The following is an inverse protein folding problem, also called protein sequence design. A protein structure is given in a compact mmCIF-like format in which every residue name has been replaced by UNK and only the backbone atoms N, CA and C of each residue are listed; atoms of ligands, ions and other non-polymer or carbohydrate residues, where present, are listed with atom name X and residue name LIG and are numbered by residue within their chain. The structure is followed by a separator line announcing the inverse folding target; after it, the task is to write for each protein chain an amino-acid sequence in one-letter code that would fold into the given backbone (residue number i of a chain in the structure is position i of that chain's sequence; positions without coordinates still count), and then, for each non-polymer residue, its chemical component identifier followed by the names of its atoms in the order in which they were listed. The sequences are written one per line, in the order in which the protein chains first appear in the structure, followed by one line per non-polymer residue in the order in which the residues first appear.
data_IF_951216001635
#
_entry.id   IF_951216001635
#
_cell.length_a   1.000
_cell.length_b   1.000
_cell.length_c   1.000
_cell.angle_alpha   90.00
_cell.angle_beta   90.00
_cell.angle_gamma   90.00
#
_symmetry.space_group_name_H-M   'P 1'
#
loop_
_entity.id
_entity.type
_entity.pdbx_description
1 polymer ?
#
# COMPACT_ATOMS: atom_id res chain seq x y z
N UNK A 1 8.18 -14.68 33.17
CA UNK A 1 9.49 -15.27 33.28
C UNK A 1 9.82 -16.69 33.62
N UNK A 2 8.63 -17.04 34.10
CA UNK A 2 9.46 -19.09 33.55
C UNK A 2 9.59 -19.68 32.30
N UNK A 3 8.68 -18.76 31.35
CA UNK A 3 8.59 -19.53 29.69
C UNK A 3 9.84 -18.93 28.53
N UNK A 4 10.68 -18.59 29.38
CA UNK A 4 12.05 -17.81 28.52
C UNK A 4 13.28 -18.88 28.38
N UNK A 5 12.98 -19.99 29.13
CA UNK A 5 14.23 -21.05 28.59
C UNK A 5 13.47 -22.26 28.34
N UNK A 6 14.01 -22.52 26.92
CA UNK A 6 14.38 -23.73 26.29
C UNK A 6 14.10 -23.97 25.03
N UNK A 7 15.44 -23.71 24.07
CA UNK A 7 15.39 -23.99 22.77
C UNK A 7 15.95 -25.21 22.88
N UNK A 8 15.87 -26.47 21.99
CA UNK A 8 16.41 -27.33 21.57
C UNK A 8 15.58 -28.53 21.02
N UNK A 9 15.86 -28.58 19.57
CA UNK A 9 15.66 -29.82 19.18
C UNK A 9 13.97 -30.11 18.90
N UNK A 10 12.89 -29.58 17.74
CA UNK A 10 12.01 -30.12 17.19
C UNK A 10 10.54 -29.90 17.89
N UNK A 11 10.73 -29.85 19.14
CA UNK A 11 9.57 -29.83 20.17
C UNK A 11 8.80 -28.46 19.95
N UNK A 12 7.34 -28.33 20.05
CA UNK A 12 6.53 -27.43 20.29
C UNK A 12 6.63 -26.47 21.69
N UNK A 13 7.09 -25.12 22.05
CA UNK A 13 7.45 -24.40 23.07
C UNK A 13 6.51 -25.38 23.88
N UNK A 14 6.86 -25.52 25.28
CA UNK A 14 5.90 -26.38 26.57
C UNK A 14 5.32 -25.83 27.37
N UNK A 15 5.82 -23.84 27.14
CA UNK A 15 4.64 -22.66 27.02
C UNK A 15 3.92 -22.44 26.32
N UNK A 16 2.23 -22.90 27.25
CA UNK A 16 1.23 -22.21 26.21
C UNK A 16 0.50 -22.81 24.80
N UNK A 17 0.04 -23.89 25.24
CA UNK A 17 -0.84 -24.51 24.25
C UNK A 17 -2.27 -25.79 24.73
N UNK A 18 -3.31 -25.48 25.00
CA UNK A 18 -4.21 -26.59 24.97
C UNK A 18 -4.21 -26.93 23.97
N UNK A 19 -3.77 -26.87 22.55
CA UNK A 19 -4.25 -27.57 21.03
C UNK A 19 -3.23 -28.53 20.78
N UNK A 20 -3.73 -29.63 21.04
CA UNK A 20 -2.44 -30.93 20.76
C UNK A 20 -3.78 -31.49 19.27
N UNK A 21 -2.88 -32.26 18.82
CA UNK A 21 -3.63 -33.35 17.99
C UNK A 21 -4.23 -32.32 16.45
N UNK A 22 -4.58 -33.25 15.07
CA UNK A 22 -4.60 -32.53 14.30
C UNK A 22 -6.20 -31.38 14.36
N UNK A 23 -6.10 -30.54 13.40
CA UNK A 23 -7.66 -29.54 13.32
C UNK A 23 -8.99 -30.03 13.00
N UNK A 24 -9.85 -30.17 13.74
CA UNK A 24 -11.27 -31.01 13.20
C UNK A 24 -11.99 -30.01 12.80
N UNK A 25 -12.35 -30.45 11.36
CA UNK A 25 -13.16 -29.42 10.49
C UNK A 25 -14.57 -29.22 10.70
N UNK A 26 -15.36 -30.33 11.42
CA UNK A 26 -16.61 -30.75 11.74
C UNK A 26 -17.58 -29.32 11.98
N UNK A 27 -17.22 -28.38 12.45
CA UNK A 27 -18.04 -27.24 13.06
C UNK A 27 -17.68 -26.40 12.02
N UNK A 28 -16.74 -26.14 11.16
CA UNK A 28 -16.66 -25.32 9.99
C UNK A 28 -17.59 -25.55 8.96
N UNK A 29 -17.41 -26.91 9.17
CA UNK A 29 -18.46 -27.70 7.10
C UNK A 29 -20.09 -27.50 8.00
N UNK A 30 -20.37 -27.36 9.09
CA UNK A 30 -21.84 -26.85 9.77
C UNK A 30 -21.83 -25.82 9.25
N UNK A 31 -21.20 -24.49 9.40
CA UNK A 31 -21.29 -23.66 9.73
C UNK A 31 -21.42 -22.74 7.90
N UNK A 32 -20.52 -23.56 7.09
CA UNK A 32 -20.30 -23.01 5.66
C UNK A 32 -21.93 -24.16 5.33
N UNK A 33 -21.80 -24.77 5.30
CA UNK A 33 -23.23 -25.32 4.64
C UNK A 33 -24.76 -24.84 4.97
N UNK A 34 -24.71 -24.74 5.97
CA UNK A 34 -26.02 -23.91 6.62
C UNK A 34 -25.69 -22.04 6.21
N UNK A 35 -24.43 -21.77 6.31
CA UNK A 35 -24.53 -20.44 5.01
C UNK A 35 -24.78 -20.67 4.14
N UNK A 36 -24.09 -21.37 2.95
CA UNK A 36 -24.15 -21.70 1.60
C UNK A 36 -25.85 -21.53 1.38
N UNK A 37 -26.54 -22.50 1.96
CA UNK A 37 -28.38 -23.42 2.06
C UNK A 37 -28.81 -21.79 1.96
N UNK A 38 -28.32 -20.67 3.10
CA UNK A 38 -28.96 -18.99 2.65
C UNK A 38 -29.06 -18.46 1.23
N UNK A 39 -28.35 -19.09 0.31
CA UNK A 39 -27.75 -18.29 -0.87
C UNK A 39 -26.72 -17.29 -0.73
N UNK A 40 -25.97 -17.12 0.47
CA UNK A 40 -24.97 -16.48 1.08
C UNK A 40 -23.53 -17.12 0.78
N UNK A 41 -22.65 -15.96 0.07
CA UNK A 41 -21.20 -16.11 0.51
C UNK A 41 -20.61 -15.10 0.72
N UNK A 42 -19.22 -15.74 1.70
CA UNK A 42 -18.48 -14.56 2.48
C UNK A 42 -17.81 -13.67 0.91
N UNK A 43 -16.98 -12.77 1.02
CA UNK A 43 -16.06 -12.31 0.63
C UNK A 43 -14.91 -12.95 0.23
N UNK A 44 -14.48 -13.09 1.67
CA UNK A 44 -13.40 -14.21 2.09
C UNK A 44 -13.50 -14.82 3.65
N UNK A 45 -12.45 -15.87 3.71
CA UNK A 45 -12.68 -16.69 4.63
C UNK A 45 -10.78 -16.73 5.37
N UNK A 46 -9.92 -16.46 6.48
CA UNK A 46 -9.28 -16.91 7.32
C UNK A 46 -9.09 -17.87 8.29
N UNK A 47 -8.38 -18.73 8.19
CA UNK A 47 -8.29 -20.20 8.56
C UNK A 47 -7.22 -19.38 10.05
N UNK A 48 -7.89 -19.20 10.93
CA UNK A 48 -7.58 -18.39 12.51
C UNK A 48 -6.89 -17.22 12.35
N UNK A 49 -6.23 -17.15 13.81
CA UNK A 49 -5.85 -15.91 14.27
C UNK A 49 -4.85 -15.47 15.22
N UNK A 50 -3.74 -15.34 14.91
CA UNK A 50 -2.50 -15.24 15.30
C UNK A 50 -2.02 -17.14 16.29
N UNK A 51 -1.79 -17.77 15.57
CA UNK A 51 -1.62 -19.27 15.97
C UNK A 51 -0.57 -19.60 15.36
N UNK A 52 0.65 -19.41 14.94
CA UNK A 52 1.57 -19.59 14.34
C UNK A 52 2.55 -19.01 15.22
N UNK A 53 4.21 -19.58 15.02
CA UNK A 53 5.59 -19.36 15.50
C UNK A 53 5.23 -19.26 16.87
N UNK A 54 6.70 -18.43 17.49
CA UNK A 54 6.81 -18.04 18.97
C UNK A 54 5.78 -17.22 19.44
N UNK A 55 5.28 -16.46 19.06
CA UNK A 55 4.40 -15.22 19.04
C UNK A 55 2.85 -15.51 18.96
N UNK A 56 2.36 -16.77 18.58
CA UNK A 56 0.94 -17.18 18.58
C UNK A 56 0.53 -16.77 20.09
N UNK A 57 -1.05 -16.70 20.18
CA UNK A 57 -1.52 -16.35 21.34
C UNK A 57 -2.19 -17.51 22.12
N UNK A 58 -2.64 -18.70 20.99
CA UNK A 58 -3.31 -19.80 22.15
C UNK A 58 -2.76 -21.22 21.36
N UNK A 59 -1.59 -20.94 20.12
CA UNK A 59 -1.17 -21.99 19.45
C UNK A 59 0.49 -21.08 18.98
N UNK A 60 0.60 -22.52 19.26
CA UNK A 60 2.34 -22.42 17.95
C UNK A 60 2.44 -22.77 17.31
N UNK A 61 1.87 -23.19 16.08
CA UNK A 61 1.46 -24.28 14.55
C UNK A 61 3.11 -24.01 13.93
N UNK A 62 3.23 -25.02 13.86
CA UNK A 62 4.50 -25.14 12.60
C UNK A 62 4.46 -25.01 11.58
N UNK A 63 5.36 -24.55 10.12
CA UNK A 63 4.82 -23.96 8.91
C UNK A 63 4.28 -25.22 8.11
N UNK A 64 4.54 -26.48 8.44
CA UNK A 64 3.84 -27.31 7.58
C UNK A 64 2.72 -28.33 7.75
N UNK A 65 3.03 -28.01 9.22
CA UNK A 65 1.29 -28.22 10.20
C UNK A 65 0.01 -27.30 9.89
N UNK A 66 0.60 -26.04 10.17
CA UNK A 66 -0.48 -25.15 9.55
C UNK A 66 -1.05 -25.15 8.25
N UNK A 67 -0.14 -25.77 7.36
CA UNK A 67 0.12 -25.85 6.05
C UNK A 67 -0.96 -26.92 5.58
N UNK A 68 -0.54 -27.84 6.00
CA UNK A 68 -1.46 -28.96 5.98
C UNK A 68 -3.05 -28.84 6.56
N UNK A 69 -3.39 -28.26 7.60
CA UNK A 69 -4.62 -28.18 8.25
C UNK A 69 -4.86 -26.79 7.26
N UNK A 70 -4.41 -25.95 6.43
CA UNK A 70 -5.00 -24.78 5.48
C UNK A 70 -5.67 -25.55 4.67
N UNK A 71 -4.72 -26.87 3.64
CA UNK A 71 -5.64 -27.48 3.15
C UNK A 71 -6.46 -28.33 3.19
N UNK A 72 -6.54 -28.63 4.27
CA UNK A 72 -7.95 -28.86 4.83
C UNK A 72 -8.92 -28.15 5.01
N UNK A 73 -9.28 -26.99 5.48
CA UNK A 73 -9.71 -25.76 5.97
C UNK A 73 -10.22 -25.44 3.94
N UNK A 74 -9.18 -25.08 3.17
CA UNK A 74 -9.46 -24.85 1.57
C UNK A 74 -10.09 -26.07 1.03
N UNK A 75 -9.98 -27.56 1.41
CA UNK A 75 -10.94 -28.56 0.53
C UNK A 75 -12.71 -28.26 1.28
N UNK A 76 -12.89 -27.87 2.51
CA UNK A 76 -14.03 -27.62 3.39
C UNK A 76 -15.06 -26.60 2.72
N UNK A 77 -13.98 -25.71 2.56
CA UNK A 77 -14.70 -24.45 1.95
C UNK A 77 -15.11 -24.28 0.67
N UNK A 78 -14.57 -25.06 -0.70
CA UNK A 78 -14.69 -25.63 -1.82
C UNK A 78 -16.33 -26.52 -1.73
N UNK A 79 -16.03 -27.47 -0.83
CA UNK A 79 -17.44 -28.50 -1.09
C UNK A 79 -18.62 -26.95 -0.38
N UNK A 80 -18.85 -26.12 0.28
CA UNK A 80 -19.41 -25.11 0.44
C UNK A 80 -19.66 -24.60 -1.34
N UNK A 81 -18.53 -24.11 -1.60
CA UNK A 81 -19.11 -22.89 -3.14
C UNK A 81 -18.05 -23.69 -4.15
N UNK A 82 -18.23 -24.93 -4.72
CA UNK A 82 -17.46 -25.24 -5.82
C UNK A 82 -17.32 -24.43 -7.21
N UNK A 83 -18.01 -23.66 -7.55
CA UNK A 83 -18.37 -22.87 -8.52
C UNK A 83 -17.76 -21.13 -8.46
N UNK A 84 -18.01 -21.00 -7.21
CA UNK A 84 -17.28 -19.66 -6.86
C UNK A 84 -16.92 -19.49 -5.46
N UNK A 85 -15.69 -20.00 -5.16
CA UNK A 85 -14.79 -20.55 -4.00
C UNK A 85 -14.51 -18.70 -3.07
N UNK A 86 -14.56 -18.03 -2.22
CA UNK A 86 -14.58 -17.11 -1.49
C UNK A 86 -12.59 -17.30 -1.72
N UNK A 87 -12.30 -15.78 -1.18
CA UNK A 87 -10.88 -15.53 -0.78
C UNK A 87 -10.23 -16.40 0.27
N UNK A 88 -9.34 -17.29 0.13
CA UNK A 88 -8.70 -17.73 1.27
C UNK A 88 -7.64 -17.11 2.02
N UNK A 89 -7.31 -16.53 3.29
CA UNK A 89 -6.71 -15.99 3.96
C UNK A 89 -5.69 -16.74 5.10
N UNK A 90 -4.25 -16.21 4.99
CA UNK A 90 -3.57 -17.42 5.95
C UNK A 90 -2.10 -16.10 5.99
N UNK A 91 -1.54 -16.60 6.73
CA UNK A 91 -1.62 -17.31 8.36
C UNK A 91 -2.40 -15.88 9.19
N UNK A 92 -2.71 -14.83 9.20
CA UNK A 92 -3.81 -14.32 9.88
C UNK A 92 -2.65 -14.16 11.29
N UNK A 93 -1.39 -13.69 11.07
CA UNK A 93 -0.69 -13.50 12.21
C UNK A 93 0.69 -12.25 11.86
N UNK A 94 1.34 -12.01 13.13
CA UNK A 94 2.31 -11.21 13.12
C UNK A 94 3.62 -11.81 12.35
N UNK A 95 4.05 -10.94 10.85
CA UNK A 95 4.87 -11.27 10.24
C UNK A 95 6.21 -11.45 11.09
N UNK A 96 6.59 -13.02 10.50
CA UNK A 96 8.09 -13.77 11.36
C UNK A 96 8.42 -14.29 9.42
N UNK A 97 9.91 -13.34 9.15
CA UNK A 97 10.33 -13.81 8.16
C UNK A 97 10.45 -15.30 7.91
N UNK A 98 10.88 -16.07 8.78
CA UNK A 98 11.74 -17.32 8.77
C UNK A 98 10.39 -18.18 8.70
N UNK A 99 9.55 -18.33 9.55
CA UNK A 99 8.38 -18.59 9.59
C UNK A 99 7.54 -18.85 8.41
N UNK A 100 7.03 -17.58 7.83
CA UNK A 100 6.45 -17.44 6.89
C UNK A 100 7.15 -17.89 5.89
N UNK A 101 8.25 -17.87 5.39
CA UNK A 101 9.14 -18.52 4.11
C UNK A 101 9.09 -19.83 3.93
N UNK A 102 8.94 -20.24 5.17
CA UNK A 102 9.17 -22.11 5.08
C UNK A 102 7.21 -22.04 5.24
N UNK A 103 6.30 -21.24 5.06
CA UNK A 103 4.98 -21.61 5.31
C UNK A 103 4.58 -21.53 3.61
N UNK A 104 4.89 -20.23 3.50
CA UNK A 104 4.96 -19.97 1.73
C UNK A 104 5.61 -21.31 0.96
N UNK A 105 6.78 -21.76 0.77
CA UNK A 105 7.87 -22.71 0.76
C UNK A 105 6.51 -24.37 1.16
N UNK A 106 5.87 -24.72 2.01
CA UNK A 106 4.97 -25.57 1.82
C UNK A 106 3.97 -25.47 1.25
N UNK A 107 3.47 -24.40 0.90
CA UNK A 107 1.76 -24.51 0.02
C UNK A 107 2.40 -24.52 -1.11
N UNK A 108 3.92 -23.37 -1.64
CA UNK A 108 3.95 -23.56 -3.22
C UNK A 108 4.99 -23.98 -3.71
N UNK A 109 6.16 -24.37 -3.14
CA UNK A 109 7.17 -24.75 -3.41
C UNK A 109 7.30 -26.13 -4.24
N UNK A 110 8.54 -26.69 -4.50
CA UNK A 110 8.65 -28.03 -5.65
C UNK A 110 8.55 -29.26 -4.70
N UNK A 111 8.27 -29.35 -3.56
CA UNK A 111 7.86 -30.60 -2.91
C UNK A 111 6.38 -30.31 -2.10
N UNK A 112 5.64 -29.20 -2.63
CA UNK A 112 4.73 -28.61 -1.79
C UNK A 112 3.41 -30.38 -2.63
N UNK A 113 3.10 -30.72 -1.79
CA UNK A 113 1.66 -31.75 -2.18
C UNK A 113 0.89 -30.96 -3.27
N UNK A 114 1.28 -32.05 -4.50
CA UNK A 114 0.42 -31.41 -5.81
C UNK A 114 -1.44 -30.99 -4.94
N UNK A 115 -1.85 -29.90 -5.75
CA UNK A 115 -3.31 -29.41 -5.13
C UNK A 115 -4.40 -30.83 -5.82
N UNK A 116 -5.46 -31.20 -5.14
CA UNK A 116 -5.85 -31.82 -5.82
C UNK A 116 -6.45 -31.59 -7.22
N UNK A 117 -7.01 -32.43 -8.33
CA UNK A 117 -7.26 -32.00 -9.83
C UNK A 117 -8.41 -31.56 -9.26
N UNK A 118 -8.95 -30.24 -9.93
CA UNK A 118 -10.03 -29.87 -10.22
C UNK A 118 -10.72 -29.88 -11.16
N UNK A 119 -11.70 -30.05 -10.99
CA UNK A 119 -12.44 -30.55 -12.35
C UNK A 119 -12.83 -29.24 -13.47
N UNK A 120 -12.92 -29.44 -14.87
CA UNK A 120 -12.35 -28.55 -15.62
C UNK A 120 -13.50 -26.90 -15.62
N UNK A 121 -14.33 -26.81 -14.94
CA UNK A 121 -15.47 -26.28 -14.57
C UNK A 121 -15.12 -25.27 -13.65
N UNK A 122 -14.32 -25.65 -12.57
CA UNK A 122 -14.21 -25.24 -10.87
C UNK A 122 -12.70 -24.42 -11.10
N UNK A 123 -12.86 -23.02 -10.59
CA UNK A 123 -11.91 -22.43 -10.59
C UNK A 123 -10.82 -22.53 -9.14
N UNK A 124 -9.53 -22.53 -9.67
CA UNK A 124 -8.93 -21.86 -8.23
C UNK A 124 -9.22 -21.40 -7.21
N UNK A 125 -8.66 -21.71 -6.03
CA UNK A 125 -8.18 -20.56 -5.13
C UNK A 125 -7.92 -19.27 -5.35
N UNK A 126 -8.33 -18.35 -4.73
CA UNK A 126 -7.20 -17.04 -4.87
C UNK A 126 -6.94 -17.00 -3.24
N UNK A 127 -5.69 -16.95 -2.86
CA UNK A 127 -5.12 -16.85 -1.90
C UNK A 127 -4.42 -15.79 -1.38
N UNK A 128 -4.91 -15.05 -0.10
CA UNK A 128 -4.09 -13.49 0.14
C UNK A 128 -3.34 -14.56 1.46
N UNK A 129 -1.78 -14.24 1.01
CA UNK A 129 -0.81 -14.40 2.38
C UNK A 129 -1.11 -13.47 3.24
N UNK A 130 -1.63 -13.67 4.25
CA UNK A 130 -1.97 -12.04 5.38
C UNK A 130 -1.21 -12.15 6.50
N UNK A 131 -0.87 -11.35 6.54
CA UNK A 131 0.04 -10.56 8.06
C UNK A 131 -0.57 -9.89 8.88
N UNK A 132 -0.32 -9.37 10.56
CA UNK A 132 -0.73 -8.28 11.19
C UNK A 132 0.02 -7.26 11.14
N UNK A 133 -0.07 -6.13 11.54
CA UNK A 133 0.64 -5.43 11.71
C UNK A 133 0.61 -4.61 12.58
N UNK A 134 1.15 -3.88 14.08
CA UNK A 134 0.66 -2.88 15.18
C UNK A 134 2.55 -2.40 15.58
N UNK A 135 2.82 -1.33 14.09
CA UNK A 135 3.78 -0.89 14.47
C UNK A 135 4.18 0.53 15.14
N UNK A 136 3.15 0.89 15.97
CA UNK A 136 3.76 1.86 16.80
C UNK A 136 3.56 1.22 18.54
N UNK A 137 3.51 -0.06 18.67
CA UNK A 137 3.60 -0.82 20.13
C UNK A 137 2.17 -0.80 20.63
N UNK A 138 2.29 -0.90 22.25
CA UNK A 138 1.19 -1.06 22.61
C UNK A 138 0.38 0.40 23.15
N UNK A 139 -1.15 0.30 23.66
CA UNK A 139 -2.06 1.53 23.61
C UNK A 139 -1.77 2.14 25.15
N UNK A 140 -0.91 1.56 25.88
CA UNK A 140 -0.34 2.24 26.95
C UNK A 140 1.28 2.94 26.81
N UNK A 141 1.64 2.87 26.06
CA UNK A 141 2.69 3.37 25.85
C UNK A 141 3.28 5.02 25.86
N UNK A 142 3.63 5.08 26.05
CA UNK A 142 3.79 6.60 26.55
C UNK A 142 4.68 7.95 24.95
N UNK A 143 4.92 6.84 23.99
CA UNK A 143 6.17 7.65 23.15
C UNK A 143 5.31 7.34 21.32
N UNK A 144 3.99 7.13 21.47
CA UNK A 144 3.16 6.96 20.48
C UNK A 144 3.46 8.14 20.10
N UNK A 145 3.13 8.70 20.17
CA UNK A 145 3.12 10.30 19.19
C UNK A 145 4.65 10.46 18.86
N UNK A 146 5.24 9.91 19.15
CA UNK A 146 6.70 10.55 18.75
C UNK A 146 7.20 9.34 17.75
N UNK A 147 6.79 7.98 17.83
CA UNK A 147 6.47 7.21 16.96
C UNK A 147 6.11 7.50 15.68
N UNK A 148 4.91 8.06 16.02
CA UNK A 148 3.87 8.30 14.57
C UNK A 148 5.03 9.45 13.99
N UNK A 149 5.19 10.21 14.42
CA UNK A 149 6.24 11.74 13.60
C UNK A 149 7.40 11.51 13.44
N UNK A 150 7.74 9.84 13.63
CA UNK A 150 9.32 9.98 13.36
C UNK A 150 9.48 9.29 12.27
N UNK A 151 10.35 9.94 10.95
CA UNK A 151 9.97 9.33 9.85
C UNK A 151 11.14 8.10 9.88
N UNK A 152 12.29 8.02 10.54
CA UNK A 152 12.38 6.57 10.60
C UNK A 152 11.71 5.35 11.45
N UNK A 153 10.98 5.34 12.02
CA UNK A 153 9.81 4.50 12.57
C UNK A 153 9.38 3.95 10.88
N UNK A 154 8.97 5.23 10.55
CA UNK A 154 7.77 4.86 9.17
C UNK A 154 8.49 4.04 7.88
N UNK A 155 9.85 4.62 8.18
CA UNK A 155 10.95 3.60 6.69
C UNK A 155 11.07 2.62 7.63
N UNK A 156 11.05 1.92 8.36
CA UNK A 156 11.43 0.34 9.44
C UNK A 156 9.73 0.13 8.82
N UNK A 157 8.91 0.25 8.75
CA UNK A 157 7.52 -0.53 8.87
C UNK A 157 7.56 -0.26 7.34
N UNK A 158 8.32 0.43 6.31
CA UNK A 158 7.94 -0.03 4.76
C UNK A 158 9.20 -0.85 4.25
N UNK A 159 10.29 -1.03 5.14
CA UNK A 159 11.09 -2.06 5.15
C UNK A 159 10.43 -3.60 5.47
N UNK A 160 9.91 -3.32 6.78
CA UNK A 160 8.96 -4.54 7.10
C UNK A 160 8.20 -5.26 5.79
N UNK A 161 7.30 -4.13 4.94
CA UNK A 161 6.06 -4.75 4.00
C UNK A 161 7.17 -4.98 2.68
N UNK A 162 8.43 -4.32 2.64
CA UNK A 162 9.25 -4.95 1.39
C UNK A 162 10.12 -6.29 1.33
N UNK A 163 10.06 -6.62 3.38
CA UNK A 163 10.79 -8.05 3.40
C UNK A 163 9.29 -9.07 3.01
N UNK A 164 8.03 -9.00 3.70
CA UNK A 164 7.31 -9.46 3.68
C UNK A 164 6.80 -9.83 1.72
N UNK A 165 7.12 -8.73 1.21
CA UNK A 165 6.35 -8.73 -0.22
C UNK A 165 7.47 -9.55 -1.31
N UNK A 166 9.00 -9.58 -0.53
CA UNK A 166 9.58 -10.29 -1.36
C UNK A 166 9.69 -11.89 -0.70
N UNK A 167 9.70 -12.06 0.22
CA UNK A 167 9.45 -13.69 0.58
C UNK A 167 8.09 -14.29 -0.21
N UNK A 168 7.35 -13.88 -0.28
CA UNK A 168 6.06 -13.95 -1.28
C UNK A 168 6.53 -13.94 -2.92
N UNK A 169 7.02 -13.16 -3.18
CA UNK A 169 7.04 -12.97 -4.95
C UNK A 169 8.08 -13.69 -5.58
N UNK A 170 8.85 -14.54 -4.29
CA UNK A 170 10.63 -15.41 -4.67
C UNK A 170 9.70 -16.64 -4.94
N UNK A 171 8.49 -16.97 -4.03
CA UNK A 171 8.27 -18.13 -3.58
C UNK A 171 7.02 -18.90 -4.34
N UNK A 172 6.05 -17.98 -4.05
CA UNK A 172 4.52 -18.09 -4.35
C UNK A 172 4.20 -18.39 -5.90
N UNK A 173 5.77 -18.03 -6.66
CA UNK A 173 5.03 -18.26 -8.69
C UNK A 173 4.01 -17.37 -9.12
N UNK A 174 3.60 -16.45 -8.08
CA UNK A 174 2.71 -15.50 -8.73
C UNK A 174 1.03 -16.09 -8.49
N UNK A 175 1.25 -17.19 -7.42
CA UNK A 175 -0.48 -17.96 -6.96
C UNK A 175 -1.33 -17.32 -5.66
N UNK A 176 -0.23 -16.20 -5.13
CA UNK A 176 -0.92 -16.05 -4.37
C UNK A 176 -0.76 -14.15 -4.12
N UNK A 177 -1.26 -13.70 -3.64
CA UNK A 177 -1.17 -12.25 -3.07
C UNK A 177 -0.99 -11.72 -1.52
N UNK A 178 -0.01 -10.89 -1.23
CA UNK A 178 0.12 -10.17 0.05
C UNK A 178 -1.08 -9.57 0.30
N UNK A 179 -1.27 -9.04 1.87
CA UNK A 179 -2.18 -8.16 3.01
C UNK A 179 -1.76 -8.45 3.44
N UNK A 180 -2.43 -7.05 4.80
CA UNK A 180 -2.24 -6.63 6.18
C UNK A 180 -3.63 -7.19 6.40
N UNK A 181 -3.90 -8.14 6.72
CA UNK A 181 -5.30 -8.42 7.28
C UNK A 181 -5.73 -8.08 8.47
N UNK A 182 -5.00 -7.25 9.32
CA UNK A 182 -5.26 -6.43 10.61
C UNK A 182 -4.11 -5.54 11.34
N UNK A 183 -4.40 -4.40 11.32
CA UNK A 183 -3.89 -3.29 11.89
C UNK A 183 -4.72 -2.13 12.41
N UNK A 184 -4.08 -1.76 13.94
CA UNK A 184 -4.68 -0.54 14.45
C UNK A 184 -3.71 0.05 14.79
N UNK A 185 -2.46 0.26 14.13
CA UNK A 185 -0.79 1.39 14.87
C UNK A 185 -0.65 0.60 16.23
N UNK A 186 -1.36 0.87 17.41
CA UNK A 186 -1.17 0.37 18.39
C UNK A 186 -2.23 -0.84 18.85
N UNK A 187 -1.38 -1.88 19.55
CA UNK A 187 -2.31 -3.19 19.80
C UNK A 187 -3.15 -2.94 21.54
N UNK A 188 -3.49 -3.66 22.12
CA UNK A 188 -3.90 -3.19 22.82
C UNK A 188 -5.51 -1.86 22.89
N UNK A 189 -5.81 -2.44 22.14
CA UNK A 189 -7.46 -1.20 21.88
C UNK A 189 -6.48 -0.22 21.38
N UNK A 190 -5.38 0.32 21.32
CA UNK A 190 -4.88 1.60 20.87
C UNK A 190 -5.18 2.76 22.60
N UNK A 191 -5.07 3.81 21.92
CA UNK A 191 -4.55 5.20 23.11
C UNK A 191 -5.53 6.06 22.59
N UNK A 192 -5.95 6.65 23.96
CA UNK A 192 -6.93 7.42 23.78
C UNK A 192 -5.88 9.06 23.83
N UNK A 193 -6.49 10.10 22.56
CA UNK A 193 -5.65 11.40 22.33
C UNK A 193 -4.77 10.89 21.34
N UNK A 194 -4.90 9.79 20.71
CA UNK A 194 -3.65 9.23 19.63
C UNK A 194 -4.19 8.20 18.45
N UNK A 195 -4.38 7.19 18.90
CA UNK A 195 -5.43 6.27 17.80
C UNK A 195 -6.17 7.13 17.47
N UNK A 196 -7.35 7.68 18.23
CA UNK A 196 -8.60 8.04 17.65
C UNK A 196 -8.45 9.69 17.74
N UNK A 197 -7.40 10.41 17.21
CA UNK A 197 -7.21 11.42 17.17
C UNK A 197 -6.41 11.88 15.99
N UNK A 198 -6.30 12.99 15.48
CA UNK A 198 -5.69 13.52 14.08
C UNK A 198 -4.20 12.62 14.02
N UNK A 199 -2.93 12.59 14.65
CA UNK A 199 -2.01 11.82 14.96
C UNK A 199 -2.08 10.77 14.29
N UNK A 200 -3.10 10.02 14.37
CA UNK A 200 -3.05 8.51 13.97
C UNK A 200 -3.22 8.73 12.70
N UNK A 201 -3.21 10.17 11.51
CA UNK A 201 -3.07 10.00 10.57
C UNK A 201 -2.20 10.04 10.04
N UNK A 202 -1.22 10.13 10.56
CA UNK A 202 0.41 10.36 9.65
C UNK A 202 1.03 8.71 9.52
N UNK A 203 0.90 7.70 10.88
CA UNK A 203 1.04 6.30 10.03
C UNK A 203 0.61 5.45 9.45
N UNK A 204 -1.45 6.05 9.27
CA UNK A 204 -2.33 5.14 8.51
C UNK A 204 -2.15 5.65 7.29
N UNK A 205 -2.13 7.05 6.78
CA UNK A 205 -2.05 7.22 5.95
C UNK A 205 -0.28 7.05 4.75
N UNK A 206 0.68 7.20 5.77
CA UNK A 206 2.20 6.58 5.45
C UNK A 206 1.91 5.18 5.14
N UNK A 207 1.10 4.08 5.76
CA UNK A 207 1.15 2.72 5.98
C UNK A 207 0.49 2.11 4.57
N UNK A 208 -1.07 3.37 4.25
CA UNK A 208 -1.44 3.11 3.62
C UNK A 208 -0.62 3.66 1.57
N UNK A 209 0.30 4.14 1.54
CA UNK A 209 1.08 4.24 0.53
C UNK A 209 2.27 3.80 0.58
N UNK A 210 2.74 3.10 1.98
CA UNK A 210 3.63 1.85 1.71
C UNK A 210 3.45 0.77 1.00
N UNK A 211 2.11 0.34 1.69
CA UNK A 211 1.31 -0.86 1.17
C UNK A 211 1.09 -0.84 -0.48
N UNK A 212 0.76 -0.12 -0.68
CA UNK A 212 1.05 0.55 -2.10
C UNK A 212 2.39 -0.09 -3.05
N UNK A 213 3.31 1.11 -2.34
CA UNK A 213 4.45 0.93 -3.07
C UNK A 213 5.13 -0.75 -3.22
N UNK A 214 4.61 -1.17 -1.86
CA UNK A 214 5.64 -2.81 -2.03
C UNK A 214 4.47 -3.83 -2.22
N UNK A 215 3.32 -3.56 -2.72
CA UNK A 215 2.34 -4.34 -3.70
C UNK A 215 1.79 -5.48 -2.99
N UNK A 216 1.03 -4.97 -1.41
CA UNK A 216 0.17 -5.50 -0.98
C UNK A 216 -1.50 -5.08 -1.43
N UNK A 217 -2.13 -6.54 -1.84
CA UNK A 217 -3.46 -6.21 -2.50
C UNK A 217 -4.17 -5.44 -1.80
N UNK A 218 -4.51 -5.21 -0.48
CA UNK A 218 -5.17 -4.53 0.85
C UNK A 218 -4.65 -4.61 1.88
N UNK A 219 -5.22 -4.01 2.69
CA UNK A 219 -5.31 -4.02 4.22
C UNK A 219 -6.59 -3.53 4.97
N UNK A 220 -6.66 -4.29 6.16
CA UNK A 220 -7.96 -3.91 7.27
C UNK A 220 -7.42 -3.43 8.38
N UNK A 221 -7.75 -2.14 8.32
CA UNK A 221 -7.92 -1.74 9.36
C UNK A 221 -8.75 -1.90 10.81
N UNK A 222 -8.17 -2.64 11.51
CA UNK A 222 -8.21 -2.71 13.08
C UNK A 222 -8.73 -1.38 13.60
N UNK A 223 -10.15 -0.67 14.22
CA UNK A 223 -11.85 -1.21 13.51
C UNK A 223 -12.13 -0.80 12.84
N UNK A 224 -12.91 -1.10 12.42
CA UNK A 224 -14.34 -0.14 11.94
C UNK A 224 -15.05 0.62 13.25
N UNK A 225 -15.40 -0.55 14.06
CA UNK A 225 -15.78 -0.38 15.45
C UNK A 225 -15.18 -0.82 16.57
N UNK A 226 -15.26 -0.43 17.94
CA UNK A 226 -14.89 -0.87 18.80
C UNK A 226 -12.90 -0.33 19.28
N UNK A 227 -12.73 -0.27 20.46
CA UNK A 227 -11.87 0.13 20.54
C UNK A 227 -11.64 1.64 20.86
N UNK A 228 -10.05 1.74 20.56
CA UNK A 228 -9.54 3.69 20.36
C UNK A 228 -8.84 3.56 19.44
N UNK A 229 -8.57 2.73 18.29
CA UNK A 229 -8.43 2.61 17.00
C UNK A 229 -9.21 2.84 15.80
N UNK A 230 -10.93 2.90 16.43
CA UNK A 230 -11.85 2.53 15.73
C UNK A 230 -11.74 3.78 14.44
N UNK A 231 -12.16 3.81 13.72
CA UNK A 231 -12.69 4.47 12.46
C UNK A 231 -14.03 4.91 12.46
N UNK A 232 -14.91 4.52 13.23
CA UNK A 232 -16.56 5.36 13.79
C UNK A 232 -16.36 4.87 15.29
N UNK A 233 -16.49 6.17 16.12
CA UNK A 233 -16.61 6.51 17.58
C UNK A 233 -17.92 5.91 17.99
N UNK A 234 -18.28 4.93 18.53
CA UNK A 234 -19.42 5.14 19.24
C UNK A 234 -19.69 5.56 20.72
N UNK A 235 -18.53 6.15 20.94
CA UNK A 235 -18.82 6.89 22.32
C UNK A 235 -19.13 8.52 22.09
N UNK A 236 -18.74 8.67 21.16
CA UNK A 236 -18.80 10.50 20.23
C UNK A 236 -20.10 10.10 19.34
N UNK A 237 -20.48 9.08 19.07
CA UNK A 237 -21.18 8.89 17.81
C UNK A 237 -20.53 9.78 16.14
N UNK A 238 -19.42 9.71 16.42
CA UNK A 238 -19.19 10.74 15.47
C UNK A 238 -17.92 9.45 14.92
N UNK A 239 -17.69 9.83 13.01
CA UNK A 239 -16.24 9.09 12.49
C UNK A 239 -15.09 10.19 13.28
N UNK A 240 -14.32 9.09 13.27
CA UNK A 240 -12.29 9.06 13.01
C UNK A 240 -12.05 10.19 12.40
N UNK A 241 -10.99 11.18 12.52
CA UNK A 241 -10.26 11.62 11.71
C UNK A 241 -9.64 10.97 10.41
N UNK A 242 -9.43 9.74 11.20
CA UNK A 242 -8.94 8.19 10.20
C UNK A 242 -10.16 7.85 9.40
N UNK A 243 -11.10 8.18 9.83
CA UNK A 243 -12.26 7.71 8.92
C UNK A 243 -12.10 8.38 7.75
N UNK A 244 -12.27 9.77 7.69
CA UNK A 244 -12.07 10.81 6.64
C UNK A 244 -11.06 10.70 6.03
N UNK A 245 -10.02 10.50 6.60
CA UNK A 245 -8.38 10.35 5.64
C UNK A 245 -8.78 9.22 4.87
N UNK A 246 -9.04 7.87 5.35
CA UNK A 246 -9.34 6.67 4.46
C UNK A 246 -10.69 7.00 3.09
N UNK A 247 -11.48 7.52 3.39
CA UNK A 247 -12.43 8.01 2.61
C UNK A 247 -11.95 8.91 1.66
N UNK A 248 -10.97 9.95 1.65
CA UNK A 248 -10.14 10.10 0.75
C UNK A 248 -9.72 9.46 -0.22
N UNK A 249 -8.66 8.62 1.05
CA UNK A 249 -7.66 7.56 0.01
C UNK A 249 -8.78 6.98 -0.95
N UNK A 250 -9.88 5.87 -0.53
CA UNK A 250 -10.88 5.49 -1.25
C UNK A 250 -11.75 6.27 -2.36
N UNK A 251 -11.47 7.53 -2.48
CA UNK A 251 -12.11 8.55 -3.62
C UNK A 251 -11.22 8.68 -4.59
N UNK A 252 -10.00 9.25 -4.49
CA UNK A 252 -9.17 10.21 -4.98
C UNK A 252 -7.64 9.09 -5.20
N UNK A 253 -7.88 8.03 -4.59
CA UNK A 253 -6.18 6.77 -5.13
C UNK A 253 -6.80 6.05 -5.83
N UNK A 254 -6.29 5.82 -6.97
CA UNK A 254 -6.75 4.34 -7.73
C UNK A 254 -5.85 3.24 -7.02
N UNK A 255 -6.08 1.86 -7.72
CA UNK A 255 -5.22 0.91 -7.12
C UNK A 255 -4.28 0.81 -7.91
N UNK A 256 -3.79 1.81 -9.25
CA UNK A 256 -2.89 2.34 -9.82
C UNK A 256 -1.94 3.04 -9.43
N UNK A 257 -0.67 2.23 -8.94
CA UNK A 257 0.28 2.94 -8.11
C UNK A 257 1.12 3.79 -9.12
N UNK A 258 2.01 4.58 -8.54
CA UNK A 258 2.97 5.13 -9.65
C UNK A 258 3.97 5.38 -8.74
N UNK A 259 5.19 5.62 -9.61
CA UNK A 259 6.49 6.13 -8.98
C UNK A 259 6.88 7.23 -8.39
N UNK A 260 7.34 7.43 -7.17
CA UNK A 260 7.49 9.09 -6.70
C UNK A 260 8.86 8.99 -7.25
N UNK A 261 9.50 10.15 -7.65
CA UNK A 261 10.77 9.64 -7.76
C UNK A 261 11.22 11.31 -7.41
N UNK A 262 12.39 11.29 -5.89
CA UNK A 262 13.04 12.43 -5.44
C UNK A 262 14.37 13.10 -6.59
N UNK A 263 14.05 13.93 -6.84
CA UNK A 263 15.52 14.72 -7.29
C UNK A 263 15.56 16.05 -6.05
N UNK A 264 16.89 15.69 -5.12
CA UNK A 264 17.22 16.53 -4.51
C UNK A 264 18.38 17.51 -4.75
N UNK A 265 18.56 18.69 -4.94
CA UNK A 265 19.65 19.68 -5.03
C UNK A 265 20.76 19.23 -6.13
N UNK A 266 20.78 19.51 -6.88
CA UNK A 266 21.68 20.47 -8.02
C UNK A 266 21.45 20.62 -8.91
N UNK A 267 21.29 21.85 -8.84
CA UNK A 267 21.55 23.01 -10.08
C UNK A 267 23.09 22.69 -10.30
N UNK A 268 23.15 22.38 -11.36
CA UNK A 268 24.24 22.55 -11.95
C UNK A 268 24.48 23.89 -12.01
N UNK A 269 25.72 24.16 -11.38
CA UNK A 269 26.44 25.61 -11.64
C UNK A 269 26.62 25.57 -13.26
N UNK A 270 26.18 26.06 -13.71
CA UNK A 270 27.29 27.07 -15.44
C UNK A 270 28.27 27.26 -14.96
N UNK A 271 29.08 26.30 -15.52
CA UNK A 271 30.84 26.73 -15.69
C UNK A 271 31.33 28.04 -16.02
N UNK A 272 31.41 28.91 -14.42
CA UNK A 272 31.89 30.19 -15.04
C UNK A 272 33.91 29.72 -15.05
N UNK A 273 34.46 29.51 -15.97
CA UNK A 273 35.47 29.53 -15.99
C UNK A 273 36.63 30.29 -14.85
N UNK A 274 37.12 29.51 -14.01
CA UNK A 274 37.68 30.22 -13.03
C UNK A 274 39.15 30.27 -13.75
N UNK A 275 39.46 31.71 -13.62
CA UNK A 275 40.94 32.43 -14.10
C UNK A 275 41.73 31.97 -12.60
N UNK A 276 42.89 31.27 -12.81
CA UNK A 276 43.75 31.04 -11.69
C UNK A 276 44.12 32.37 -10.90
N UNK A 277 44.85 32.40 -9.78
CA UNK A 277 46.21 33.32 -9.15
C UNK A 277 46.67 32.19 -8.47
N UNK A 278 48.08 32.59 -8.66
CA UNK A 278 49.43 31.71 -8.16
C UNK A 278 49.25 30.93 -6.86
N UNK A 279 50.42 30.49 -6.79
CA UNK A 279 50.76 30.01 -5.10
C UNK A 279 51.72 30.65 -4.44
N UNK A 280 51.24 30.39 -3.24
CA UNK A 280 52.10 29.92 -2.16
C UNK A 280 51.97 30.11 -0.59
N UNK A 281 51.83 29.19 -0.06
CA UNK A 281 51.93 28.33 1.39
C UNK A 281 51.84 27.43 1.97
N UNK A 282 52.63 27.04 2.73
CA UNK A 282 52.15 25.22 2.93
C UNK A 282 51.14 24.41 3.79
N UNK A 283 51.22 23.17 3.72
CA UNK A 283 49.52 22.35 4.06
C UNK A 283 49.73 22.95 6.04
N UNK A 284 49.24 23.11 6.64
CA UNK A 284 48.67 22.52 7.52
C UNK A 284 47.52 22.06 7.33
N UNK A 285 47.52 20.24 7.62
CA UNK A 285 46.33 19.23 7.45
C UNK A 285 45.33 20.33 8.79
N UNK A 286 44.02 21.01 7.74
CA UNK A 286 42.42 20.86 8.49
C UNK A 286 42.35 19.40 9.23
N UNK A 287 41.68 19.46 10.19
CA UNK A 287 40.75 17.78 10.16
C UNK A 287 39.84 17.88 9.19
N UNK A 288 39.99 16.36 8.84
CA UNK A 288 38.66 16.16 7.81
C UNK A 288 37.39 16.39 7.96
N UNK A 289 36.20 17.40 7.53
CA UNK A 289 35.02 17.28 7.45
C UNK A 289 34.47 16.47 8.14
N UNK A 290 33.87 16.50 9.24
CA UNK A 290 32.93 15.70 9.71
C UNK A 290 32.12 14.75 8.80
N UNK A 291 31.93 13.32 8.85
CA UNK A 291 31.27 12.74 7.65
C UNK A 291 29.76 13.68 7.45
N UNK A 292 29.39 13.54 6.42
CA UNK A 292 28.14 13.77 6.03
C UNK A 292 26.77 13.46 6.75
N UNK A 293 26.28 14.55 7.55
CA UNK A 293 25.52 14.04 8.27
C UNK A 293 24.10 13.33 7.69
N UNK A 294 24.06 11.60 8.13
CA UNK A 294 23.42 11.01 7.49
C UNK A 294 22.34 11.70 6.83
N UNK A 295 21.79 11.39 5.79
CA UNK A 295 20.82 12.44 5.23
C UNK A 295 19.61 12.74 5.46
N UNK A 296 19.48 13.68 6.29
CA UNK A 296 18.37 13.93 7.06
C UNK A 296 16.74 13.28 6.74
N UNK A 297 15.97 12.08 7.30
CA UNK A 297 15.29 11.13 6.73
C UNK A 297 14.01 12.19 6.00
N UNK A 298 13.57 13.02 5.03
CA UNK A 298 12.77 13.91 4.63
C UNK A 298 11.33 13.60 5.44
N UNK A 299 11.37 14.41 6.01
CA UNK A 299 10.02 15.38 7.06
C UNK A 299 8.74 14.64 6.55
N UNK A 300 9.39 15.27 5.03
CA UNK A 300 7.95 15.11 3.83
C UNK A 300 7.74 13.73 3.40
N UNK A 301 6.60 13.13 3.23
CA UNK A 301 6.39 11.83 2.86
C UNK A 301 5.06 12.07 1.65
N UNK A 302 5.51 10.91 0.45
CA UNK A 302 4.84 11.76 -0.69
C UNK A 302 4.41 9.91 -1.18
N UNK A 303 3.12 10.20 -2.14
CA UNK A 303 2.49 8.72 -2.62
C UNK A 303 2.14 8.88 -3.69
N UNK A 304 2.34 8.58 -5.21
CA UNK A 304 1.27 8.96 -6.26
C UNK A 304 0.73 7.85 -6.68
N UNK A 305 -0.55 7.95 -6.80
CA UNK A 305 -1.66 6.91 -7.64
C UNK A 305 -2.09 8.21 -8.98
N UNK A 306 -2.53 7.18 -10.41
CA UNK A 306 -3.52 7.42 -11.15
C UNK A 306 -4.84 7.80 -10.23
N UNK A 307 -5.26 8.88 -10.95
CA UNK A 307 -6.78 9.64 -9.87
C UNK A 307 -7.53 8.49 -10.29
N UNK A 308 -8.97 8.31 -9.77
CA UNK A 308 -9.74 7.32 -9.43
C UNK A 308 -10.67 7.54 -10.98
N UNK A 309 -10.60 6.24 -11.33
CA UNK A 309 -11.53 6.78 -12.97
C UNK A 309 -12.83 6.30 -12.27
N UNK A 310 -13.61 5.78 -11.53
CA UNK A 310 -15.07 6.14 -11.09
C UNK A 310 -15.49 7.53 -10.79
N UNK A 311 -14.80 8.42 -10.68
CA UNK A 311 -14.80 9.90 -10.78
C UNK A 311 -14.68 10.06 -11.84
N UNK A 312 -14.90 10.31 -13.30
CA UNK A 312 -14.24 10.86 -14.21
C UNK A 312 -13.90 12.01 -14.36
N UNK A 313 -14.69 13.18 -12.89
CA UNK A 313 -13.92 14.41 -13.18
C UNK A 313 -12.58 14.89 -12.05
N UNK A 314 -12.49 13.59 -11.95
CA UNK A 314 -10.77 13.60 -11.21
C UNK A 314 -9.93 12.57 -12.36
N UNK A 315 -10.10 12.19 -13.25
CA UNK A 315 -9.40 11.27 -13.94
C UNK A 315 -9.97 11.78 -15.40
N UNK A 316 -10.13 13.22 -16.27
CA UNK A 316 -10.92 13.36 -17.10
C UNK A 316 -9.40 12.78 -18.46
N UNK A 317 -8.20 13.72 -18.23
CA UNK A 317 -6.95 13.04 -19.29
C UNK A 317 -5.92 12.15 -18.62
N UNK A 318 -5.87 11.57 -17.76
CA UNK A 318 -5.21 10.45 -17.13
C UNK A 318 -4.63 11.55 -16.26
N UNK A 319 -5.40 11.76 -15.32
CA UNK A 319 -5.42 12.54 -13.83
C UNK A 319 -4.28 11.54 -13.07
N UNK A 320 -3.66 12.54 -12.19
CA UNK A 320 -2.69 11.64 -10.96
C UNK A 320 -3.39 12.15 -9.65
N UNK A 321 -3.38 11.62 -8.87
CA UNK A 321 -3.47 11.77 -7.28
C UNK A 321 -2.53 11.82 -6.66
N UNK A 322 -1.99 12.41 -5.65
CA UNK A 322 -0.70 12.47 -5.04
C UNK A 322 -1.31 12.82 -3.52
N UNK A 323 -0.93 11.97 -2.41
CA UNK A 323 -0.60 11.87 -1.26
C UNK A 323 0.25 12.42 -0.39
N UNK A 324 0.10 13.78 0.30
CA UNK A 324 1.35 14.48 0.81
C UNK A 324 1.16 13.93 2.73
N UNK A 325 2.56 14.20 3.28
CA UNK A 325 2.43 13.95 4.85
C UNK A 325 3.43 15.61 4.99
N UNK A 326 3.18 16.50 6.06
CA UNK A 326 4.27 16.47 6.75
C UNK A 326 4.16 16.83 7.92
N UNK A 327 5.57 16.03 8.26
CA UNK A 327 5.60 15.53 9.55
C UNK A 327 6.55 16.69 10.10
N UNK A 328 6.54 17.80 9.40
CA UNK A 328 7.52 19.12 10.13
C UNK A 328 6.90 19.70 11.27
N UNK A 329 7.22 20.63 11.82
CA UNK A 329 6.80 21.77 12.57
C UNK A 329 6.70 22.96 11.76
N UNK A 330 7.42 23.05 10.27
CA UNK A 330 7.26 24.21 9.38
C UNK A 330 6.52 23.95 8.54
N UNK A 331 5.69 24.92 8.06
CA UNK A 331 5.10 24.61 6.56
C UNK A 331 6.26 23.94 5.40
N UNK A 332 5.92 22.91 4.93
CA UNK A 332 6.44 22.87 3.83
C UNK A 332 6.20 23.43 1.54
N UNK A 333 7.08 23.91 1.37
CA UNK A 333 6.58 24.34 0.31
C UNK A 333 7.54 23.39 -0.97
N UNK A 334 6.61 22.58 -1.84
CA UNK A 334 6.59 21.54 -2.57
C UNK A 334 6.64 21.65 -3.84
N UNK A 335 7.30 21.21 -4.87
CA UNK A 335 7.15 21.19 -6.41
C UNK A 335 6.75 20.23 -6.67
N UNK A 336 5.39 20.11 -7.46
CA UNK A 336 5.18 18.14 -8.24
C UNK A 336 5.63 18.46 -9.46
N UNK A 337 6.14 17.87 -10.00
CA UNK A 337 6.46 17.68 -11.66
C UNK A 337 5.89 16.59 -11.98
N UNK A 338 4.81 17.08 -13.16
CA UNK A 338 4.39 16.09 -13.94
C UNK A 338 4.32 15.97 -15.42
N UNK A 339 4.14 14.90 -15.99
CA UNK A 339 4.22 14.42 -17.00
C UNK A 339 3.25 15.66 -18.31
N UNK A 340 3.64 16.99 -18.89
CA UNK A 340 3.07 17.32 -19.78
C UNK A 340 2.30 18.74 -18.44
N UNK A 341 2.70 19.16 -17.11
CA UNK A 341 2.82 20.57 -16.38
C UNK A 341 3.69 21.60 -16.98
N UNK A 342 3.44 21.96 -18.03
CA UNK A 342 4.25 23.28 -18.71
C UNK A 342 4.06 24.25 -17.76
N UNK A 343 5.06 25.49 -17.97
CA UNK A 343 4.93 26.29 -17.08
C UNK A 343 4.55 27.30 -16.66
N UNK A 344 3.41 27.42 -18.42
CA UNK A 344 2.59 28.77 -18.18
C UNK A 344 1.39 28.43 -18.16
N UNK A 345 0.55 28.78 -16.86
CA UNK A 345 -0.99 29.02 -16.31
C UNK A 345 -1.38 27.84 -15.97
N UNK A 346 -0.26 26.39 -15.34
CA UNK A 346 -0.88 25.77 -14.28
C UNK A 346 -1.49 24.61 -14.67
N UNK A 347 -1.38 23.27 -14.57
CA UNK A 347 -2.80 22.35 -14.69
C UNK A 347 -3.91 22.43 -13.72
N UNK A 348 -4.94 22.33 -13.83
CA UNK A 348 -5.67 22.92 -12.97
C UNK A 348 -5.73 21.42 -11.92
N UNK A 349 -5.72 21.84 -10.71
CA UNK A 349 -5.74 20.97 -9.44
C UNK A 349 -7.24 21.39 -8.21
N UNK A 350 -7.21 19.67 -7.76
CA UNK A 350 -8.12 19.72 -6.29
C UNK A 350 -7.11 19.51 -4.92
N UNK A 351 -7.52 20.69 -3.99
CA UNK A 351 -6.77 19.94 -3.08
C UNK A 351 -7.55 19.88 -2.04
N UNK A 352 -6.99 18.75 -1.53
CA UNK A 352 -7.78 18.44 -0.07
C UNK A 352 -7.10 18.60 1.57
N UNK A 353 -6.99 19.54 1.88
CA UNK A 353 -5.31 19.13 3.09
C UNK A 353 -6.19 19.18 4.16
N UNK A 354 -6.17 18.57 5.16
CA UNK A 354 -6.51 17.75 5.92
C UNK A 354 -5.83 18.64 7.49
N UNK A 355 -6.13 18.88 8.39
CA UNK A 355 -5.74 19.54 9.76
C UNK A 355 -6.16 19.49 11.13
N UNK A 356 -5.55 19.91 12.12
CA UNK A 356 -6.38 20.32 13.53
C UNK A 356 -5.76 21.01 14.10
N UNK A 357 -6.86 21.05 15.19
CA UNK A 357 -6.69 22.43 15.95
C UNK A 357 -5.76 22.43 16.89
N UNK A 358 -5.15 20.69 17.47
CA UNK A 358 -3.76 20.28 18.43
C UNK A 358 -3.80 18.34 17.55
N UNK A 359 -2.43 17.70 17.70
CA UNK A 359 -2.51 16.64 17.08
C UNK A 359 -3.56 15.78 18.09
N UNK A 360 -3.57 15.58 19.31
CA UNK A 360 -4.70 15.14 20.45
C UNK A 360 -6.29 15.46 19.44
N UNK A 361 -6.73 16.03 18.68
CA UNK A 361 -7.56 16.35 18.30
C UNK A 361 -8.73 15.22 17.61
N UNK A 362 -9.89 14.71 18.36
CA UNK A 362 -10.50 14.03 17.92
C UNK A 362 -11.63 14.22 16.75
N UNK A 363 -11.12 15.77 16.27
CA UNK A 363 -12.09 16.35 14.93
C UNK A 363 -10.43 16.77 14.01
N UNK A 364 -11.24 16.88 12.39
CA UNK A 364 -10.32 16.94 11.44
C UNK A 364 -11.41 18.56 10.75
N UNK A 365 -10.47 19.04 10.31
CA UNK A 365 -10.71 20.14 9.34
C UNK A 365 -10.49 19.81 7.96
N UNK A 366 -10.99 19.81 7.00
CA UNK A 366 -10.67 19.77 5.10
C UNK A 366 -10.93 20.85 4.66
N UNK A 367 -9.52 21.40 4.66
CA UNK A 367 -9.49 23.02 3.87
C UNK A 367 -9.71 23.91 4.75
N UNK A 368 -9.46 23.81 5.74
CA UNK A 368 -10.24 24.79 6.98
C UNK A 368 -11.70 24.57 8.01
N UNK A 369 -12.28 23.94 6.88
CA UNK A 369 -13.87 23.42 7.24
C UNK A 369 -13.74 22.01 7.89
N UNK A 370 -14.40 21.96 9.40
CA UNK A 370 -14.31 21.14 10.38
C UNK A 370 -15.40 20.64 9.38
N UNK A 371 -14.78 18.47 9.50
CA UNK A 371 -15.73 17.55 9.21
C UNK A 371 -16.44 16.95 10.45
N UNK A 372 -17.73 17.27 10.21
CA UNK A 372 -18.53 16.35 11.61
C UNK A 372 -19.66 15.19 10.25
N UNK A 373 -19.85 14.38 11.02
CA UNK A 373 -21.60 13.75 11.11
C UNK A 373 -22.92 14.90 10.88
N UNK A 374 -23.60 14.61 10.69
CA UNK A 374 -24.70 15.22 10.58
C UNK A 374 -25.85 14.75 11.88
N UNK A 375 -26.28 14.84 12.71
CA UNK A 375 -27.41 14.12 13.44
C UNK A 375 -28.60 13.12 13.23
N UNK A 376 -28.58 12.86 11.92
CA UNK A 376 -29.44 12.16 10.91
C UNK A 376 -28.28 10.98 10.54
N UNK A 377 -26.91 10.92 10.78
CA UNK A 377 -25.82 9.73 10.62
C UNK A 377 -25.23 9.80 9.26
N UNK A 378 -25.96 11.44 8.44
CA UNK A 378 -25.62 11.36 6.93
C UNK A 378 -23.91 11.99 6.74
N UNK A 379 -22.77 11.65 6.34
CA UNK A 379 -21.86 12.48 6.14
C UNK A 379 -21.63 13.21 5.22
N UNK A 380 -20.85 14.26 5.63
CA UNK A 380 -20.62 15.70 4.87
C UNK A 380 -19.86 15.56 3.57
N UNK A 381 -20.21 16.14 2.59
CA UNK A 381 -19.70 16.00 1.77
C UNK A 381 -18.13 16.63 1.67
N UNK A 382 -17.18 15.84 1.19
CA UNK A 382 -15.39 15.89 1.12
C UNK A 382 -14.99 17.14 -0.01
N UNK A 383 -15.51 18.58 0.53
CA UNK A 383 -15.13 19.83 -0.92
C UNK A 383 -13.96 19.72 -1.22
N UNK A 384 -12.99 19.40 -1.94
CA UNK A 384 -11.68 20.22 -2.58
C UNK A 384 -11.64 21.32 -2.69
N UNK A 385 -10.78 22.25 -3.19
CA UNK A 385 -10.31 23.62 -3.16
C UNK A 385 -10.00 23.14 -4.18
N UNK A 386 -10.17 24.53 -5.28
CA UNK A 386 -9.75 24.34 -6.93
C UNK A 386 -8.29 24.95 -6.41
N UNK A 387 -7.26 25.06 -7.32
CA UNK A 387 -5.96 25.51 -7.37
C UNK A 387 -5.12 25.14 -8.28
N UNK A 388 -4.11 26.16 -8.46
CA UNK A 388 -3.92 25.65 -9.96
C UNK A 388 -1.94 25.44 -10.33
N UNK A 389 -1.55 24.75 -10.89
CA UNK A 389 0.31 24.94 -10.80
C UNK A 389 0.71 23.49 -10.00
N UNK A 390 1.98 23.73 -9.92
CA UNK A 390 2.72 22.86 -9.89
C UNK A 390 3.62 23.12 -8.22
N UNK A 391 3.40 24.04 -7.53
CA UNK A 391 3.70 24.42 -5.86
C UNK A 391 2.52 24.34 -5.43
N UNK A 392 3.15 23.86 -4.25
CA UNK A 392 2.33 23.47 -2.87
C UNK A 392 2.41 24.22 -1.85
N UNK A 393 1.73 24.52 -1.20
CA UNK A 393 2.52 24.31 0.78
C UNK A 393 1.76 23.85 1.27
N UNK A 394 1.76 23.00 2.06
CA UNK A 394 1.55 21.89 3.24
C UNK A 394 1.65 22.51 4.25
N UNK A 395 0.91 22.66 5.40
CA UNK A 395 0.99 23.35 6.78
C UNK A 395 2.09 22.22 7.27
N UNK A 396 2.22 22.98 8.79
CA UNK A 396 3.39 22.11 9.62
C UNK A 396 2.22 20.89 10.33
N UNK A 397 2.36 19.93 10.56
CA UNK A 397 2.24 18.91 10.89
C UNK A 397 0.49 18.55 10.34
N UNK A 398 0.94 18.29 9.14
CA UNK A 398 -0.32 18.28 8.22
C UNK A 398 -0.23 17.45 6.83
N UNK A 399 -1.64 16.79 6.62
CA UNK A 399 -1.12 16.04 5.47
C UNK A 399 -2.58 16.27 4.08
N UNK A 400 -2.36 15.65 3.08
CA UNK A 400 -3.28 16.01 1.83
C UNK A 400 -3.35 15.40 0.77
N UNK A 401 -4.69 15.35 0.05
CA UNK A 401 -4.46 14.74 -1.25
C UNK A 401 -4.73 16.23 -2.18
N UNK A 402 -4.26 15.82 -3.64
CA UNK A 402 -3.74 16.61 -4.29
C UNK A 402 -4.08 16.16 -5.83
N UNK A 403 -4.81 16.36 -6.34
CA UNK A 403 -5.62 15.95 -8.07
C UNK A 403 -5.04 16.63 -9.08
N UNK A 404 -4.49 16.48 -9.79
CA UNK A 404 -4.19 16.78 -10.98
C UNK A 404 -5.00 16.32 -12.29
N UNK A 405 -6.73 16.41 -12.44
CA UNK A 405 -7.33 15.70 -13.09
C UNK A 405 -6.92 15.89 -14.80
N UNK A 406 -6.29 17.02 -15.16
CA UNK A 406 -5.92 16.35 -16.66
C UNK A 406 -3.93 16.58 -16.73
N UNK A 407 -4.12 15.40 -16.09
CA UNK A 407 -2.06 15.45 -15.73
C UNK A 407 -1.81 14.31 -16.86
N UNK A 408 -2.04 14.05 -18.14
CA UNK A 408 -1.52 13.74 -19.00
C UNK A 408 -1.04 12.73 -19.24
N UNK A 409 -1.31 11.64 -17.92
CA UNK A 409 -0.31 11.01 -17.32
C UNK A 409 -0.87 9.68 -18.21
N UNK A 410 0.10 8.79 -19.47
CA UNK A 410 -0.50 8.03 -20.21
C UNK A 410 -0.70 6.27 -19.55
N UNK A 411 -0.12 6.02 -18.34
CA UNK A 411 -0.47 4.66 -17.46
C UNK A 411 -1.53 5.17 -16.93
N UNK A 412 -2.32 6.21 -16.84
CA UNK A 412 -2.98 6.40 -15.79
C UNK A 412 -4.87 6.71 -16.95
N UNK A 413 -4.68 6.36 -18.31
CA UNK A 413 -5.73 6.55 -19.33
C UNK A 413 -6.72 5.28 -18.88
N UNK A 414 -7.48 5.63 -19.08
CA UNK A 414 -8.71 4.92 -19.11
C UNK A 414 -8.51 4.48 -20.45
N UNK A 415 -9.40 3.07 -20.80
CA UNK A 415 -9.16 2.25 -22.04
C UNK A 415 -10.06 3.15 -23.33
N UNK A 416 -11.23 3.57 -22.95
CA UNK A 416 -11.29 4.80 -23.96
C UNK A 416 -10.66 5.68 -24.37
N UNK A 417 -10.12 6.21 -23.55
CA UNK A 417 -8.76 7.80 -23.41
C UNK A 417 -7.72 6.57 -23.98
N UNK A 418 -7.41 5.91 -23.99
CA UNK A 418 -6.20 5.16 -24.56
C UNK A 418 -6.66 4.69 -26.21
N UNK A 419 -7.82 3.86 -26.61
CA UNK A 419 -8.42 3.96 -28.23
C UNK A 419 -8.49 5.70 -29.02
N UNK A 420 -9.04 6.87 -27.91
CA UNK A 420 -8.79 8.02 -28.74
C UNK A 420 -7.62 8.42 -29.37
N UNK A 421 -6.83 7.94 -28.15
CA UNK A 421 -5.18 8.82 -28.54
C UNK A 421 -4.53 7.82 -29.25
N UNK A 422 -4.80 6.64 -29.64
CA UNK A 422 -4.42 5.79 -30.83
C UNK A 422 -5.00 6.31 -32.23
N UNK A 423 -6.03 6.47 -32.17
CA UNK A 423 -6.56 7.17 -33.03
C UNK A 423 -6.65 8.46 -33.69
N UNK A 424 -6.08 9.62 -32.42
CA UNK A 424 -5.67 10.47 -33.38
C UNK A 424 -4.16 10.87 -33.76
N UNK A 425 -3.53 9.44 -33.32
CA UNK A 425 -1.94 9.48 -33.39
C UNK A 425 -1.73 8.93 -35.22
N UNK A 426 -3.34 7.80 -35.64
CA UNK A 426 -3.22 7.31 -36.89
C UNK A 426 -3.51 8.46 -37.60
N UNK A 427 -4.39 9.22 -37.45
CA UNK A 427 -4.89 10.22 -38.06
C UNK A 427 -3.98 11.50 -38.47
N UNK A 428 -3.45 11.67 -37.32
CA UNK A 428 -2.14 12.89 -37.52
C UNK A 428 -0.78 11.89 -38.83
N UNK A 429 -0.67 10.74 -38.66
CA UNK A 429 0.35 10.11 -39.20
C UNK A 429 -0.14 9.86 -40.87
N UNK A 430 -1.45 9.78 -40.90
CA UNK A 430 -2.28 9.78 -42.32
C UNK A 430 -2.10 11.50 -42.76
N UNK A 431 -2.26 12.80 -42.06
CA UNK A 431 -2.11 13.76 -42.40
C UNK A 431 -0.76 14.16 -43.11
N UNK A 432 0.13 13.88 -42.02
CA UNK A 432 1.51 14.35 -42.71
C UNK A 432 2.31 13.05 -43.79
N UNK A 433 1.33 12.38 -43.93
CA UNK A 433 1.59 11.50 -45.46
C UNK A 433 2.85 10.61 -44.94
N UNK A 434 2.73 9.87 -43.69
CA UNK A 434 3.80 8.65 -43.60
C UNK A 434 2.43 7.36 -43.84
N UNK A 435 2.88 7.21 -45.16
CA UNK A 435 1.92 5.78 -45.73
C UNK A 435 3.13 4.52 -44.53
N UNK A 436 2.27 4.10 -43.99
CA UNK A 436 3.02 2.42 -43.14
C UNK A 436 3.48 1.65 -44.40
N UNK A 437 4.56 1.61 -44.68
CA UNK A 437 5.57 0.58 -45.76
C UNK A 437 5.17 -0.80 -44.81
N UNK A 438 4.68 -1.61 -45.59
CA UNK A 438 4.75 -3.08 -45.07
C UNK A 438 3.95 -3.51 -44.42
N UNK A 439 2.77 -4.04 -44.34
CA UNK A 439 1.91 -5.44 -44.57
C UNK A 439 2.55 -6.51 -45.48
N UNK A 440 3.63 -7.56 -45.66
CA UNK A 440 3.99 -8.42 -46.56
C UNK A 440 2.90 -9.26 -47.12
N UNK A 441 2.92 -9.36 -48.69
CA UNK A 441 1.65 -9.94 -49.14
C UNK A 441 1.44 -11.35 -48.27
N UNK A 442 -0.17 -11.99 -48.86
CA UNK A 442 -0.47 -13.01 -47.88
C UNK A 442 0.11 -13.91 -49.19
N UNK A 443 1.54 -14.95 -48.87
CA UNK A 443 1.66 -16.11 -50.00
C UNK A 443 0.94 -17.10 -49.22
N UNK A 444 -0.54 -17.82 -49.65
CA UNK A 444 -0.79 -19.13 -49.93
C UNK A 444 0.18 -20.11 -50.03
N UNK A 445 0.49 -20.82 -48.93
CA UNK A 445 1.59 -22.21 -49.22
C UNK A 445 1.44 -22.65 -47.72
N UNK A 446 0.65 -24.34 -48.23
CA UNK A 446 1.94 -25.38 -47.60
C UNK A 446 1.55 -25.82 -45.51
N UNK A 447 0.92 -26.79 -45.57
CA UNK A 447 1.80 -27.29 -44.36
C UNK A 447 2.75 -27.81 -44.30
N UNK A 448 3.05 -27.40 -42.65
CA UNK A 448 4.10 -28.73 -41.70
C UNK A 448 3.92 -28.04 -40.38
N UNK A 449 3.49 -29.40 -39.37
CA UNK A 449 3.57 -29.85 -38.02
C UNK A 449 5.07 -29.28 -37.60
N UNK A 450 4.93 -27.83 -36.15
CA UNK A 450 5.51 -28.45 -34.58
C UNK A 450 5.52 -27.38 -33.87
N UNK A 451 5.24 -28.30 -32.83
CA UNK A 451 5.35 -27.90 -31.12
C UNK A 451 5.40 -26.61 -30.97
N UNK A 452 4.46 -25.60 -30.09
CA UNK A 452 3.98 -24.69 -29.16
C UNK A 452 4.95 -24.91 -28.00
N UNK A 453 6.27 -24.09 -27.89
CA UNK A 453 6.45 -23.79 -26.26
C UNK A 453 6.00 -22.40 -25.73
N UNK A 454 5.41 -22.25 -25.13
CA UNK A 454 5.14 -20.88 -24.29
C UNK A 454 6.06 -20.21 -23.63
N UNK A 455 6.74 -19.32 -23.92
CA UNK A 455 8.02 -18.53 -23.37
C UNK A 455 6.94 -17.11 -23.02
N UNK A 456 6.29 -17.23 -21.63
CA UNK A 456 5.63 -16.01 -21.37
C UNK A 456 6.58 -15.05 -21.03
N UNK A 457 7.01 -14.04 -21.65
CA UNK A 457 7.65 -12.80 -21.69
C UNK A 457 6.68 -11.68 -20.91
N UNK A 458 8.06 -11.76 -19.67
CA UNK A 458 7.87 -10.46 -18.71
C UNK A 458 8.02 -9.18 -19.79
N UNK A 459 6.68 -8.52 -19.69
CA UNK A 459 6.84 -6.89 -20.04
C UNK A 459 7.30 -6.11 -18.99
N UNK A 460 8.31 -5.64 -19.03
CA UNK A 460 8.74 -4.25 -18.17
C UNK A 460 8.28 -3.10 -18.48
N UNK A 461 6.97 -2.94 -17.68
CA UNK A 461 5.90 -1.93 -17.68
C UNK A 461 7.34 -0.70 -17.68
N UNK A 462 7.64 0.27 -18.66
CA UNK A 462 7.95 1.50 -18.81
C UNK A 462 7.17 2.25 -17.57
N UNK A 463 8.06 2.95 -16.17
CA UNK A 463 7.24 3.26 -15.05
C UNK A 463 7.46 4.80 -15.33
N UNK A 464 6.49 5.69 -15.83
CA UNK A 464 6.29 7.06 -15.76
C UNK A 464 6.40 7.32 -13.87
N UNK A 465 7.76 8.70 -14.04
CA UNK A 465 7.47 8.51 -12.19
C UNK A 465 7.24 10.18 -12.56
N UNK A 466 6.33 10.23 -10.70
CA UNK A 466 6.23 11.88 -10.34
C UNK A 466 7.50 12.50 -9.97
N UNK A 467 7.53 13.01 -10.37
CA UNK A 467 9.01 14.26 -9.34
C UNK A 467 8.37 15.09 -8.60
N UNK A 468 9.26 15.20 -7.30
CA UNK A 468 9.33 15.90 -6.17
C UNK A 468 10.52 17.00 -5.77
N UNK A 469 10.60 17.75 -5.75
CA UNK A 469 11.39 19.10 -5.89
C UNK A 469 11.00 20.04 -4.27
N UNK A 470 11.98 20.16 -3.51
CA UNK A 470 11.94 21.33 -2.58
C UNK A 470 11.75 22.67 -2.66
N UNK A 471 10.93 23.40 -2.61
CA UNK A 471 11.20 25.14 -3.33
C UNK A 471 11.97 25.31 -2.17
N UNK A 472 12.63 25.89 -2.89
CA UNK A 472 13.88 27.12 -1.90
C UNK A 472 13.03 28.06 -1.19
N UNK A 473 13.42 28.58 -0.12
CA UNK A 473 12.31 29.69 1.03
C UNK A 473 13.98 30.61 0.93
N UNK A 474 13.47 31.79 0.20
CA UNK A 474 14.08 33.30 -0.06
C UNK A 474 13.50 33.54 1.38
N UNK A 475 14.05 33.85 2.45
CA UNK A 475 14.31 34.92 3.45
C UNK A 475 15.39 35.81 2.92
#
# INVERSE_FOLDING_TARGET
TICRSVVAKGSRPTCCTNYTGPWDSSNLHGLLQATAATGRRPGGLAFGNELVGEHGIEAHLRPAEYAREFRQFASVVRSAWPRRPPLLLAPDANFDEAWLSRFVDELFGSQAPPPPPLPADQPAFQIAISHHMYPLGAGDEKSLVAKILDPHKLDLVGERLLKAARVLSNRSGGFARLSVSETGGAYNSGQDGVTNAFVSGFWWNDLLGALSKHGHAFACRQSLVGGRYALLDLRSGQPSPDFYSTWLWRTLMSPKALRVVRWSTRLRNASVPARAPNASAGPRRAPPPPPPAPDATPLVRAYAHCARSSTPLLNERGGVSVLMLNLGEDAASITVELPGADEEGGLARIDYVLTADTLGSRSVRLNAKRLRALPNGSLPLLQGTRARGRRLSLPPLSFGFFVWPEAGARPCFTEKQMIDERRAERAERERLGERTTGSPPRKRAGSSKSAASSARGNSVASSAGVTLRRGGGGG
#
